data_IF_204454037838
#
_entry.id   IF_204454037838
#
_cell.length_a   1.000
_cell.length_b   1.000
_cell.length_c   1.000
_cell.angle_alpha   90.00
_cell.angle_beta   90.00
_cell.angle_gamma   90.00
#
_symmetry.space_group_name_H-M   'P 1'
#
loop_
_entity.id
_entity.type
_entity.pdbx_description
1 polymer ?
#
# COMPACT_ATOMS: atom_id res chain seq x y z
N UNK A 1 -6.93 -86.19 -6.59
CA UNK A 1 -5.45 -85.68 -6.67
C UNK A 1 -5.25 -84.17 -6.74
N UNK A 2 -5.29 -82.96 -5.94
CA UNK A 2 -5.80 -81.41 -5.73
C UNK A 2 -4.62 -81.35 -5.08
N UNK A 3 -3.65 -80.97 -4.98
CA UNK A 3 -2.55 -80.15 -4.12
C UNK A 3 -2.77 -78.88 -3.92
N UNK A 4 -3.18 -78.39 -2.72
CA UNK A 4 -3.33 -77.26 -2.11
C UNK A 4 -1.94 -76.49 -2.35
N UNK A 5 -1.28 -75.50 -3.08
CA UNK A 5 0.12 -74.80 -2.61
C UNK A 5 -0.83 -73.39 -2.01
N UNK A 6 -0.44 -73.64 -0.50
CA UNK A 6 -0.67 -72.10 0.10
C UNK A 6 0.57 -71.51 0.01
N UNK A 7 0.52 -70.37 -0.64
CA UNK A 7 1.51 -69.38 -1.08
C UNK A 7 1.47 -68.00 0.47
N UNK A 8 2.42 -68.45 1.07
CA UNK A 8 2.60 -67.16 2.46
C UNK A 8 3.31 -65.82 1.84
N UNK A 9 2.54 -64.79 2.31
CA UNK A 9 3.84 -64.05 2.52
C UNK A 9 3.77 -62.34 2.03
N UNK A 10 2.73 -62.33 1.15
CA UNK A 10 2.18 -60.63 1.13
C UNK A 10 2.42 -59.84 2.54
N UNK A 11 3.82 -58.73 2.61
CA UNK A 11 3.78 -58.54 3.44
C UNK A 11 3.22 -57.06 3.33
N UNK A 12 1.90 -56.38 3.76
CA UNK A 12 1.27 -55.36 4.00
C UNK A 12 2.23 -54.47 4.58
N UNK A 13 3.10 -53.81 3.68
CA UNK A 13 3.60 -52.19 3.58
C UNK A 13 2.50 -51.30 4.41
N UNK A 14 2.37 -51.31 5.99
CA UNK A 14 1.21 -50.20 6.19
C UNK A 14 1.67 -48.51 5.47
N UNK A 15 0.94 -48.47 4.85
CA UNK A 15 0.82 -46.99 4.61
C UNK A 15 1.10 -45.89 5.47
N UNK A 16 1.73 -45.33 5.73
CA UNK A 16 1.72 -44.58 7.19
C UNK A 16 1.43 -43.51 6.99
N UNK A 17 -0.03 -42.85 7.72
CA UNK A 17 -0.59 -42.18 7.77
C UNK A 17 0.18 -40.51 7.40
N UNK A 18 -0.32 -39.79 6.85
CA UNK A 18 0.19 -38.46 6.65
C UNK A 18 0.41 -37.02 7.32
N UNK A 19 -0.19 -37.32 8.05
CA UNK A 19 0.36 -36.92 9.52
C UNK A 19 1.37 -37.48 10.71
N UNK A 20 1.52 -38.76 10.11
CA UNK A 20 3.19 -39.46 10.69
C UNK A 20 4.24 -38.67 10.08
N UNK A 21 4.23 -38.91 8.67
CA UNK A 21 4.70 -38.51 7.45
C UNK A 21 5.61 -37.07 7.85
N UNK A 22 4.23 -36.31 8.13
CA UNK A 22 4.48 -34.60 8.46
C UNK A 22 5.36 -34.36 9.58
N UNK A 23 5.23 -35.39 10.74
CA UNK A 23 5.87 -35.37 12.07
C UNK A 23 7.39 -35.84 11.87
N UNK A 24 7.81 -36.80 11.03
CA UNK A 24 8.65 -37.20 10.72
C UNK A 24 9.63 -35.99 10.13
N UNK A 25 8.75 -35.75 9.19
CA UNK A 25 9.33 -34.40 7.98
C UNK A 25 10.00 -32.39 9.20
N UNK A 26 9.30 -32.46 9.93
CA UNK A 26 8.99 -31.36 11.06
C UNK A 26 10.69 -31.95 12.12
N UNK A 27 10.58 -33.31 12.59
CA UNK A 27 11.22 -33.61 13.13
C UNK A 27 12.56 -33.41 13.07
N UNK A 28 12.98 -33.78 11.36
CA UNK A 28 14.14 -33.52 10.82
C UNK A 28 14.66 -32.13 10.62
N UNK A 29 13.36 -31.05 10.68
CA UNK A 29 13.78 -30.01 10.19
C UNK A 29 14.45 -28.98 11.47
N UNK A 30 13.33 -29.62 12.48
CA UNK A 30 13.79 -29.02 14.06
C UNK A 30 15.66 -29.56 14.00
N UNK A 31 15.35 -30.61 14.11
CA UNK A 31 17.10 -31.31 14.72
C UNK A 31 18.08 -30.45 13.93
N UNK A 32 17.99 -30.54 12.30
CA UNK A 32 18.96 -29.53 11.64
C UNK A 32 18.77 -28.07 11.45
N UNK A 33 18.18 -27.55 11.92
CA UNK A 33 17.58 -26.13 12.64
C UNK A 33 18.55 -25.14 12.10
N UNK A 34 20.12 -25.50 12.78
CA UNK A 34 20.64 -24.26 12.77
C UNK A 34 21.65 -24.67 11.31
N UNK A 35 22.00 -25.09 10.85
CA UNK A 35 22.78 -25.43 9.72
C UNK A 35 21.60 -24.96 8.46
N UNK A 36 20.37 -25.34 8.34
CA UNK A 36 19.59 -25.11 7.19
C UNK A 36 19.26 -23.44 7.50
N UNK A 37 19.43 -23.00 8.79
CA UNK A 37 19.02 -21.45 8.89
C UNK A 37 20.27 -21.19 8.22
N UNK A 38 21.80 -21.58 8.29
CA UNK A 38 22.80 -20.91 8.26
C UNK A 38 23.23 -20.85 6.74
N UNK A 39 22.64 -22.26 6.33
CA UNK A 39 22.79 -22.39 4.30
C UNK A 39 21.75 -21.32 3.83
N UNK A 40 20.53 -21.20 4.47
CA UNK A 40 19.76 -19.96 4.16
C UNK A 40 19.77 -18.91 4.04
N UNK A 41 20.81 -18.63 5.24
CA UNK A 41 21.41 -16.68 5.11
C UNK A 41 22.72 -16.61 4.23
N UNK A 42 23.48 -17.54 3.59
CA UNK A 42 24.81 -17.70 2.92
C UNK A 42 23.88 -17.42 1.87
N UNK A 43 23.10 -18.04 1.03
CA UNK A 43 22.20 -18.46 -0.09
C UNK A 43 21.51 -16.57 -0.44
N UNK A 44 21.06 -16.37 0.76
CA UNK A 44 20.54 -14.72 0.73
C UNK A 44 21.53 -13.97 0.30
N UNK A 45 22.23 -13.63 0.96
CA UNK A 45 23.92 -12.91 0.84
C UNK A 45 24.31 -13.31 -0.17
N UNK A 46 24.67 -14.25 -0.91
CA UNK A 46 25.36 -14.58 -2.40
C UNK A 46 24.50 -14.44 -3.35
N UNK A 47 23.15 -14.57 -3.27
CA UNK A 47 22.23 -13.78 -4.54
C UNK A 47 22.31 -12.49 -4.45
N UNK A 48 21.95 -11.48 -3.42
CA UNK A 48 22.44 -10.56 -2.81
C UNK A 48 21.06 -10.02 -2.94
N UNK A 49 19.83 -11.13 -2.19
CA UNK A 49 18.33 -10.14 -1.79
C UNK A 49 18.92 -9.31 -0.30
N UNK A 50 17.78 -8.70 -0.07
CA UNK A 50 17.56 -7.51 1.20
C UNK A 50 18.82 -7.12 1.69
N UNK A 51 19.42 -6.52 0.34
CA UNK A 51 20.25 -5.77 0.49
C UNK A 51 20.30 -4.33 1.20
N UNK A 52 19.31 -3.58 1.47
CA UNK A 52 18.89 -2.78 2.44
C UNK A 52 18.74 -3.19 4.00
N UNK A 53 18.81 -4.60 4.22
CA UNK A 53 19.43 -5.20 5.77
C UNK A 53 20.34 -5.32 5.85
N UNK A 54 21.06 -5.19 7.30
CA UNK A 54 22.18 -5.36 7.57
C UNK A 54 22.18 -7.55 7.93
N UNK A 55 23.66 -7.83 7.62
CA UNK A 55 23.81 -8.79 8.00
C UNK A 55 23.11 -9.73 9.05
N UNK A 56 23.28 -8.74 10.34
CA UNK A 56 22.59 -9.33 11.56
C UNK A 56 21.04 -9.24 11.75
N UNK A 57 20.53 -8.35 10.86
CA UNK A 57 18.92 -7.96 10.55
C UNK A 57 18.44 -9.53 10.18
N UNK A 58 19.38 -9.76 8.85
CA UNK A 58 19.36 -10.70 7.89
C UNK A 58 19.17 -12.08 9.05
N UNK A 59 19.96 -12.22 9.71
CA UNK A 59 20.09 -13.77 10.75
C UNK A 59 19.05 -13.79 11.59
N UNK A 60 18.97 -12.45 12.08
CA UNK A 60 17.72 -12.63 13.39
C UNK A 60 16.40 -12.32 12.08
N UNK A 61 16.28 -12.09 11.07
CA UNK A 61 14.70 -12.20 10.59
C UNK A 61 14.75 -13.70 10.06
N UNK A 62 15.76 -14.16 9.79
CA UNK A 62 16.04 -15.43 8.98
C UNK A 62 15.42 -16.66 10.52
N UNK A 63 15.84 -16.22 11.28
CA UNK A 63 15.61 -17.32 12.95
C UNK A 63 14.06 -17.03 12.54
N UNK A 64 13.62 -16.31 12.98
CA UNK A 64 11.64 -15.76 13.26
C UNK A 64 11.63 -16.59 12.18
N UNK A 65 11.76 -16.39 10.96
CA UNK A 65 10.76 -16.86 9.37
C UNK A 65 11.30 -18.46 9.73
N UNK A 66 12.17 -18.89 9.95
CA UNK A 66 12.37 -20.20 9.58
C UNK A 66 11.53 -21.31 10.78
N UNK A 67 11.80 -20.54 11.87
CA UNK A 67 10.95 -21.16 13.51
C UNK A 67 8.97 -20.71 12.65
N UNK A 68 8.77 -20.02 12.07
CA UNK A 68 7.18 -19.76 11.97
C UNK A 68 6.99 -20.99 11.03
N UNK A 69 7.90 -20.54 10.09
CA UNK A 69 7.39 -21.79 8.30
C UNK A 69 7.28 -23.28 9.16
N UNK A 70 8.31 -24.02 9.83
CA UNK A 70 8.35 -25.06 10.51
C UNK A 70 7.26 -25.39 11.35
N UNK A 71 7.04 -24.53 11.93
CA UNK A 71 5.89 -24.67 12.97
C UNK A 71 4.49 -24.36 12.16
N UNK A 72 4.23 -23.56 10.94
CA UNK A 72 3.36 -23.33 9.93
C UNK A 72 2.95 -24.63 9.16
N UNK A 73 4.02 -25.66 8.97
CA UNK A 73 4.54 -27.07 8.23
C UNK A 73 3.02 -27.93 9.51
N UNK A 74 3.86 -27.79 10.70
CA UNK A 74 3.41 -28.40 11.64
C UNK A 74 1.60 -28.51 12.03
N UNK A 75 1.62 -27.32 12.17
CA UNK A 75 0.22 -26.95 12.58
C UNK A 75 -0.63 -27.19 11.30
N UNK A 76 -0.30 -26.50 10.11
CA UNK A 76 -1.41 -26.16 9.19
C UNK A 76 -2.10 -24.70 9.63
N UNK A 77 -1.83 -24.52 10.46
CA UNK A 77 -2.28 -22.55 11.11
C UNK A 77 -1.05 -21.63 10.99
N UNK A 78 -1.63 -21.05 9.75
CA UNK A 78 -0.81 -19.41 9.30
C UNK A 78 -1.41 -18.87 9.15
N UNK A 79 -1.80 -18.34 10.68
CA UNK A 79 -2.00 -16.60 11.28
C UNK A 79 -0.72 -16.42 11.87
N UNK A 80 0.07 -16.97 12.72
CA UNK A 80 1.23 -16.72 13.35
C UNK A 80 2.04 -16.27 12.43
N UNK A 81 2.04 -16.41 10.52
CA UNK A 81 3.32 -16.70 9.72
C UNK A 81 3.10 -15.69 9.12
N UNK A 82 1.49 -15.12 9.02
CA UNK A 82 1.03 -14.07 8.28
C UNK A 82 0.85 -13.13 9.46
N UNK A 83 0.95 -13.13 10.60
CA UNK A 83 1.09 -11.84 11.37
C UNK A 83 2.28 -11.54 11.53
N UNK A 84 3.44 -12.24 11.80
CA UNK A 84 5.25 -11.91 11.52
C UNK A 84 5.12 -11.03 10.29
N UNK A 85 4.71 -12.09 9.17
CA UNK A 85 4.99 -11.27 7.39
C UNK A 85 4.71 -10.42 7.65
N UNK A 86 3.57 -9.76 7.85
CA UNK A 86 2.74 -8.14 7.71
C UNK A 86 3.88 -7.47 9.06
N UNK A 87 4.15 -7.60 10.26
CA UNK A 87 4.76 -6.92 10.81
C UNK A 87 6.19 -6.62 9.77
N UNK A 88 6.77 -7.72 9.31
CA UNK A 88 8.05 -7.92 8.47
C UNK A 88 8.00 -6.87 7.38
N UNK A 89 6.80 -6.90 7.15
CA UNK A 89 6.29 -6.01 5.65
C UNK A 89 6.27 -4.32 6.05
N UNK A 90 5.59 -4.02 6.92
CA UNK A 90 5.46 -2.72 7.51
C UNK A 90 7.23 -1.74 8.10
N UNK A 91 8.01 -3.02 8.22
CA UNK A 91 9.67 -2.38 8.81
C UNK A 91 10.34 -2.46 7.45
N UNK A 92 10.20 -3.17 6.15
CA UNK A 92 10.79 -3.57 4.84
C UNK A 92 10.96 -2.49 4.01
N UNK A 93 9.34 -2.66 3.56
CA UNK A 93 8.42 -1.51 2.53
C UNK A 93 9.36 -0.44 2.83
N UNK A 94 9.24 0.47 3.68
CA UNK A 94 9.52 1.67 3.87
C UNK A 94 11.28 2.35 3.95
N UNK A 95 11.85 0.70 3.82
CA UNK A 95 13.62 0.31 3.38
C UNK A 95 14.06 0.33 1.91
N UNK A 96 12.62 0.24 1.09
CA UNK A 96 12.85 0.03 -0.21
C UNK A 96 12.97 -1.58 -0.21
N UNK A 97 12.71 -2.19 0.25
CA UNK A 97 12.60 -4.06 -0.07
C UNK A 97 11.97 -4.36 -1.11
N UNK A 98 12.20 -4.84 -1.75
CA UNK A 98 11.32 -4.87 -3.29
C UNK A 98 10.72 -6.61 -3.09
N UNK A 99 9.59 -6.78 -3.66
CA UNK A 99 8.67 -7.95 -3.61
C UNK A 99 9.59 -9.34 -4.40
N UNK A 100 10.49 -8.90 -5.52
CA UNK A 100 10.85 -10.20 -5.69
C UNK A 100 11.98 -10.86 -5.00
N UNK A 101 12.25 -9.60 -3.95
CA UNK A 101 13.44 -9.89 -2.85
C UNK A 101 12.96 -11.05 -2.03
N UNK A 102 11.25 -10.50 -1.52
CA UNK A 102 10.73 -11.22 -0.30
C UNK A 102 10.37 -12.55 -0.75
N UNK A 103 10.05 -12.72 -1.91
CA UNK A 103 9.74 -14.28 -2.97
C UNK A 103 11.25 -14.95 -3.14
N UNK A 104 11.78 -13.86 -3.54
CA UNK A 104 13.37 -14.48 -3.50
C UNK A 104 13.72 -15.69 -2.29
N UNK A 105 14.06 -14.73 -1.53
CA UNK A 105 14.05 -15.67 0.31
C UNK A 105 13.38 -16.47 0.19
N UNK A 106 11.86 -16.88 0.39
CA UNK A 106 10.74 -17.84 0.58
C UNK A 106 11.08 -19.24 -0.72
N UNK A 107 11.23 -18.79 -1.62
CA UNK A 107 12.33 -19.48 -2.49
C UNK A 107 13.31 -20.28 -2.20
N UNK A 108 14.84 -19.80 -1.91
CA UNK A 108 15.84 -19.75 -1.33
C UNK A 108 15.12 -20.63 -0.62
N UNK A 109 14.60 -20.38 0.47
CA UNK A 109 14.21 -21.29 1.67
C UNK A 109 13.51 -22.70 1.30
N UNK A 110 12.93 -22.70 0.54
CA UNK A 110 12.16 -23.84 -0.01
C UNK A 110 13.29 -24.79 -0.73
N UNK A 111 14.38 -24.42 -1.24
CA UNK A 111 15.46 -25.03 -2.13
C UNK A 111 16.17 -25.74 -0.88
N UNK A 112 16.19 -24.85 0.36
CA UNK A 112 17.33 -25.17 1.40
C UNK A 112 16.71 -26.89 1.80
N UNK A 113 15.04 -26.39 2.08
CA UNK A 113 14.76 -27.60 2.56
C UNK A 113 14.01 -28.89 1.79
N UNK A 114 14.02 -28.69 0.65
CA UNK A 114 13.97 -29.55 -0.27
C UNK A 114 15.06 -30.59 -0.41
N UNK A 115 16.94 -30.04 -0.88
CA UNK A 115 17.81 -30.54 -1.08
C UNK A 115 17.75 -31.43 0.63
N UNK A 116 17.51 -31.06 1.44
CA UNK A 116 17.76 -31.59 2.93
C UNK A 116 16.79 -32.79 2.87
N UNK A 117 15.56 -32.88 2.56
CA UNK A 117 14.74 -33.85 2.49
C UNK A 117 15.40 -34.99 1.85
N UNK A 118 15.93 -34.41 0.33
CA UNK A 118 16.34 -35.24 -0.41
C UNK A 118 17.46 -36.18 0.04
N UNK A 119 18.24 -35.47 0.70
CA UNK A 119 19.58 -35.81 0.82
C UNK A 119 19.08 -37.23 2.14
N UNK A 120 18.13 -36.60 2.82
CA UNK A 120 17.54 -37.83 4.65
C UNK A 120 16.81 -39.11 3.83
N UNK A 121 16.28 -38.86 2.67
CA UNK A 121 15.24 -39.89 1.77
C UNK A 121 15.79 -40.25 0.73
N UNK A 122 16.81 -40.24 -0.12
CA UNK A 122 17.21 -40.24 -1.38
C UNK A 122 17.17 -42.00 -1.76
N UNK A 123 17.73 -42.36 -0.47
CA UNK A 123 17.89 -44.45 -0.50
C UNK A 123 16.25 -44.84 -0.63
N UNK A 124 15.36 -44.17 0.02
CA UNK A 124 14.06 -44.52 -0.01
C UNK A 124 13.03 -44.01 -0.99
N UNK A 125 13.21 -44.58 -2.91
CA UNK A 125 12.24 -43.47 -3.71
C UNK A 125 10.80 -43.58 -3.38
N UNK A 126 10.23 -44.47 -2.91
CA UNK A 126 9.03 -44.65 -2.39
C UNK A 126 8.86 -43.63 -1.38
N UNK A 127 9.12 -43.49 -0.14
CA UNK A 127 9.07 -42.78 1.16
C UNK A 127 9.72 -41.57 0.78
N UNK A 128 10.52 -41.24 -0.06
CA UNK A 128 10.97 -39.55 -0.62
C UNK A 128 9.92 -39.13 -1.18
N UNK A 129 8.99 -39.74 -2.15
CA UNK A 129 7.87 -39.09 -3.08
C UNK A 129 6.94 -38.81 -1.84
N UNK A 130 6.65 -39.72 -1.21
CA UNK A 130 5.50 -39.63 0.35
C UNK A 130 5.52 -38.42 0.91
N UNK A 131 7.09 -38.36 1.69
CA UNK A 131 7.46 -36.98 2.33
C UNK A 131 7.69 -35.39 1.05
N UNK A 132 7.89 -35.33 0.21
CA UNK A 132 7.24 -34.68 -0.77
C UNK A 132 6.23 -34.24 -1.19
N UNK A 133 5.42 -35.25 -1.17
CA UNK A 133 3.64 -34.82 -1.51
C UNK A 133 3.04 -34.60 -0.25
N UNK A 134 4.16 -34.51 1.16
CA UNK A 134 3.56 -33.76 2.31
C UNK A 134 4.19 -32.52 2.20
N UNK A 135 5.05 -32.50 2.07
CA UNK A 135 5.93 -31.16 1.88
C UNK A 135 5.60 -29.84 0.88
N UNK A 136 5.56 -30.14 -0.51
CA UNK A 136 5.02 -29.75 -1.33
C UNK A 136 3.34 -28.47 -1.30
N UNK A 137 2.75 -29.11 -0.86
CA UNK A 137 1.24 -28.20 -0.85
C UNK A 137 1.51 -27.70 0.25
N UNK A 138 1.75 -28.03 1.50
CA UNK A 138 2.38 -26.75 2.31
C UNK A 138 3.38 -25.88 2.56
N UNK A 139 4.61 -25.74 1.98
CA UNK A 139 5.17 -25.22 1.23
C UNK A 139 4.90 -24.13 0.22
N UNK A 140 4.13 -24.45 -0.83
CA UNK A 140 2.83 -23.75 -1.99
C UNK A 140 2.49 -23.13 -1.18
N UNK A 141 1.33 -22.97 -0.03
CA UNK A 141 0.20 -22.44 0.45
C UNK A 141 1.37 -21.64 1.45
N UNK A 142 2.62 -21.73 1.88
CA UNK A 142 3.24 -21.08 2.56
C UNK A 142 3.49 -19.89 2.32
N UNK A 143 4.33 -20.41 1.03
CA UNK A 143 4.71 -19.11 -0.09
C UNK A 143 3.85 -18.27 -0.85
N UNK A 144 2.26 -18.81 -1.67
CA UNK A 144 1.65 -17.55 -1.88
C UNK A 144 0.72 -17.01 -0.89
N UNK A 145 0.95 -17.16 0.56
CA UNK A 145 0.28 -16.66 1.60
C UNK A 145 1.40 -15.59 2.23
N UNK A 146 2.92 -15.81 2.01
CA UNK A 146 3.73 -14.30 2.30
C UNK A 146 3.79 -13.85 1.22
N UNK A 147 3.56 -14.16 -0.12
CA UNK A 147 4.03 -13.21 -1.26
C UNK A 147 2.63 -12.27 -1.50
N UNK A 148 1.66 -12.70 -1.07
CA UNK A 148 0.13 -11.95 -0.94
C UNK A 148 -0.18 -11.37 -0.13
N UNK A 149 0.30 -11.29 1.10
CA UNK A 149 0.31 -10.75 2.31
C UNK A 149 1.56 -9.49 2.07
N UNK A 150 2.15 -9.72 1.49
CA UNK A 150 3.38 -8.43 1.10
C UNK A 150 2.76 -7.94 0.45
N UNK A 151 2.48 -8.15 -1.16
CA UNK A 151 1.92 -7.26 -1.65
C UNK A 151 0.40 -6.53 -1.76
N UNK A 152 -0.40 -7.50 -0.31
CA UNK A 152 -1.35 -6.30 -0.33
C UNK A 152 -1.00 -4.91 0.73
N UNK A 153 0.08 -5.39 1.89
CA UNK A 153 0.75 -4.56 2.59
C UNK A 153 1.43 -3.30 1.68
N UNK A 154 2.28 -3.48 1.08
CA UNK A 154 2.39 -2.71 0.16
C UNK A 154 1.23 -2.16 -0.82
N UNK A 155 0.66 -2.38 -1.36
CA UNK A 155 -0.26 -1.65 -1.76
C UNK A 155 -1.43 -0.30 -0.56
N UNK A 156 -1.32 -1.20 0.33
CA UNK A 156 -1.81 -0.49 1.54
C UNK A 156 -0.83 0.62 1.77
N UNK A 157 0.25 0.73 1.97
CA UNK A 157 1.52 2.04 2.10
C UNK A 157 1.28 2.90 1.13
N UNK A 158 1.12 2.16 -0.41
CA UNK A 158 1.09 3.08 -1.32
C UNK A 158 -0.29 3.63 -1.43
N UNK A 159 -1.61 3.19 -1.12
CA UNK A 159 -2.67 3.92 -0.94
C UNK A 159 -2.90 5.00 0.14
N UNK A 160 -2.72 4.43 1.63
CA UNK A 160 -2.25 5.46 2.88
C UNK A 160 -1.18 6.94 2.56
N UNK A 161 -0.27 6.66 1.52
CA UNK A 161 0.90 7.41 0.88
C UNK A 161 0.09 8.21 0.29
N UNK A 162 -1.31 7.41 -1.21
CA UNK A 162 -1.64 8.43 -1.81
C UNK A 162 -2.55 9.48 -1.38
N UNK A 163 -3.11 8.86 -0.20
CA UNK A 163 -4.15 9.76 0.83
C UNK A 163 -3.50 10.40 1.53
N UNK A 164 -2.37 10.44 1.80
CA UNK A 164 -1.56 11.69 3.04
C UNK A 164 -1.30 12.69 2.12
N UNK A 165 -0.45 12.23 0.45
CA UNK A 165 -0.58 13.29 -0.30
C UNK A 165 -1.85 14.35 -0.42
N UNK A 166 -3.11 13.28 -1.00
CA UNK A 166 -3.94 14.39 -1.37
C UNK A 166 -4.42 15.39 -0.34
N UNK A 167 -4.19 14.49 1.37
CA UNK A 167 -4.72 15.90 2.13
C UNK A 167 -3.74 16.60 2.04
N UNK A 168 -2.44 16.65 1.96
CA UNK A 168 -1.12 17.48 1.71
C UNK A 168 -0.93 18.35 0.41
N UNK A 169 -2.03 18.12 -0.43
CA UNK A 169 -2.01 18.79 -1.68
C UNK A 169 -2.88 20.00 -1.90
N UNK A 170 -3.84 20.01 -0.88
CA UNK A 170 -4.79 21.10 -0.81
C UNK A 170 -5.51 21.48 0.08
N UNK A 171 -4.52 22.31 1.13
CA UNK A 171 -4.63 22.94 2.33
C UNK A 171 -5.43 24.27 2.41
N UNK A 172 -6.31 24.74 2.73
CA UNK A 172 -7.31 25.67 2.60
C UNK A 172 -6.14 26.52 3.70
N UNK A 173 -5.82 27.38 3.05
CA UNK A 173 -4.91 28.52 3.39
C UNK A 173 -5.23 29.74 4.06
N UNK A 174 -5.15 30.37 5.23
CA UNK A 174 -5.12 31.69 5.47
C UNK A 174 -4.27 32.72 5.19
N UNK A 175 -4.67 33.61 4.28
CA UNK A 175 -3.75 34.88 3.80
C UNK A 175 -3.41 35.86 4.64
N UNK A 176 -5.13 36.70 5.31
CA UNK A 176 -4.89 37.37 5.94
C UNK A 176 -6.33 36.81 6.93
N UNK A 177 -6.30 38.27 7.80
CA UNK A 177 -7.98 37.80 8.59
C UNK A 177 -9.00 38.05 7.32
N UNK A 178 -9.62 36.80 7.66
CA UNK A 178 -11.11 36.85 6.95
C UNK A 178 -10.86 36.52 5.61
N UNK A 179 -9.43 36.34 4.81
CA UNK A 179 -9.24 35.74 3.81
C UNK A 179 -8.31 34.58 3.39
N UNK A 180 -9.59 33.63 2.87
CA UNK A 180 -8.67 32.37 2.68
C UNK A 180 -8.40 32.09 1.32
N UNK A 181 -7.75 30.87 1.04
CA UNK A 181 -7.25 30.85 -0.30
C UNK A 181 -7.16 29.00 -0.05
N UNK A 182 -7.35 28.36 -1.18
CA UNK A 182 -8.09 26.95 -1.83
C UNK A 182 -7.01 26.96 -2.63
N UNK A 183 -5.67 26.63 -3.14
CA UNK A 183 -5.18 25.92 -4.28
C UNK A 183 -5.69 24.66 -4.75
N UNK A 184 -5.93 24.17 -6.14
CA UNK A 184 -6.48 22.83 -6.23
C UNK A 184 -5.09 22.44 -7.62
N UNK A 185 -4.37 21.30 -7.01
CA UNK A 185 -3.77 20.61 -8.16
C UNK A 185 -3.79 19.51 -8.38
N UNK A 186 -3.55 19.12 -9.63
CA UNK A 186 -3.17 17.89 -10.01
C UNK A 186 -5.19 17.69 -10.02
N UNK A 187 -5.31 15.92 -10.55
CA UNK A 187 -6.44 15.46 -11.19
C UNK A 187 -7.37 15.47 -10.02
N UNK A 188 -8.54 16.28 -10.53
CA UNK A 188 -9.78 15.89 -9.48
C UNK A 188 -10.40 14.78 -9.53
N UNK A 189 -11.10 13.92 -8.12
CA UNK A 189 -11.79 13.25 -8.32
C UNK A 189 -13.19 13.83 -7.61
N UNK A 190 -14.52 12.81 -8.06
CA UNK A 190 -15.29 13.66 -7.20
C UNK A 190 -15.42 12.88 -5.23
N UNK A 191 -14.24 12.10 -5.14
CA UNK A 191 -14.27 12.19 -3.56
C UNK A 191 -13.44 13.15 -3.61
N UNK A 192 -12.00 13.56 -3.95
CA UNK A 192 -11.71 14.62 -3.94
C UNK A 192 -12.19 16.29 -3.72
N UNK A 193 -12.95 16.28 -4.94
CA UNK A 193 -13.74 17.40 -5.13
C UNK A 193 -14.78 17.28 -3.47
N UNK A 194 -15.55 16.43 -2.82
CA UNK A 194 -16.53 16.49 -1.68
C UNK A 194 -15.53 16.84 -0.53
N UNK A 195 -14.14 16.78 0.00
CA UNK A 195 -13.16 16.50 0.53
C UNK A 195 -12.87 18.08 0.85
N UNK A 196 -12.56 18.31 -0.29
CA UNK A 196 -12.21 20.09 -0.38
C UNK A 196 -13.77 20.79 -0.42
N UNK A 197 -14.35 20.70 -0.31
CA UNK A 197 -15.69 21.65 -0.06
C UNK A 197 -15.55 21.46 1.46
N UNK A 198 -15.88 20.19 2.24
CA UNK A 198 -16.02 19.82 3.49
C UNK A 198 -14.64 20.51 4.07
N UNK A 199 -13.42 20.65 3.40
CA UNK A 199 -12.05 21.62 4.45
C UNK A 199 -12.69 23.18 4.14
N UNK A 200 -12.82 23.19 2.92
CA UNK A 200 -13.23 24.68 2.68
C UNK A 200 -14.30 25.27 3.80
N UNK A 201 -15.44 24.83 3.80
CA UNK A 201 -16.18 25.16 4.70
C UNK A 201 -16.27 25.23 6.21
N UNK A 202 -15.61 24.20 6.33
CA UNK A 202 -14.66 23.93 8.41
C UNK A 202 -13.77 25.21 8.13
N UNK A 203 -12.89 25.61 6.92
CA UNK A 203 -11.87 26.73 7.03
C UNK A 203 -12.59 28.08 7.13
N UNK A 204 -13.76 28.09 6.18
CA UNK A 204 -14.64 29.49 6.48
C UNK A 204 -14.94 29.77 8.18
N UNK A 205 -15.39 28.65 8.47
CA UNK A 205 -16.00 28.81 9.83
C UNK A 205 -15.12 29.44 10.34
N UNK A 206 -13.93 28.30 10.75
CA UNK A 206 -13.16 28.71 11.95
C UNK A 206 -11.89 29.92 11.67
N UNK A 207 -11.91 30.57 10.63
CA UNK A 207 -11.52 31.99 10.25
C UNK A 207 -12.35 33.18 10.19
N UNK A 208 -13.90 32.60 10.11
CA UNK A 208 -15.29 33.86 10.00
C UNK A 208 -14.40 34.71 8.80
N UNK A 209 -13.92 34.10 7.86
CA UNK A 209 -13.60 34.29 6.27
C UNK A 209 -14.94 34.99 5.88
N UNK A 210 -14.56 36.28 5.14
CA UNK A 210 -15.51 36.45 4.54
C UNK A 210 -15.13 36.33 2.78
N UNK A 211 -14.36 36.67 2.45
CA UNK A 211 -13.39 36.10 0.76
C UNK A 211 -12.85 35.19 0.85
N UNK A 212 -13.06 33.96 -0.34
CA UNK A 212 -12.21 33.13 -0.62
C UNK A 212 -11.70 32.83 -1.64
N UNK A 213 -10.83 32.42 -2.22
CA UNK A 213 -10.42 32.73 -3.41
C UNK A 213 -9.19 31.41 -3.46
N UNK A 214 -10.55 30.62 -4.38
CA UNK A 214 -10.19 29.08 -5.24
C UNK A 214 -9.46 29.16 -6.55
N UNK A 215 -7.88 28.75 -6.56
CA UNK A 215 -7.08 28.60 -7.58
C UNK A 215 -7.09 27.48 -8.26
N UNK A 216 -7.79 27.41 -9.25
CA UNK A 216 -7.38 26.04 -9.91
C UNK A 216 -6.68 26.20 -11.33
N UNK A 217 -5.27 26.94 -11.68
CA UNK A 217 -4.30 26.70 -12.39
C UNK A 217 -3.75 25.62 -12.48
N UNK A 218 -3.66 24.59 -11.34
CA UNK A 218 -3.04 23.35 -11.97
C UNK A 218 -3.51 22.35 -11.55
N UNK A 219 -5.13 22.16 -12.25
CA UNK A 219 -6.10 21.96 -12.54
C UNK A 219 -5.77 21.69 -13.98
N UNK A 220 -5.93 20.26 -14.62
CA UNK A 220 -5.35 20.02 -15.68
C UNK A 220 -6.31 19.56 -17.08
N UNK A 221 -7.84 19.11 -16.58
CA UNK A 221 -9.03 18.64 -17.06
C UNK A 221 -10.00 18.21 -16.37
N UNK A 222 -11.34 19.03 -16.56
CA UNK A 222 -12.74 19.22 -15.32
C UNK A 222 -13.15 18.60 -15.96
N UNK A 223 -14.26 17.24 -15.91
CA UNK A 223 -15.46 16.94 -15.95
C UNK A 223 -16.28 17.53 -15.30
N UNK A 224 -17.62 17.00 -16.32
CA UNK A 224 -19.47 17.59 -15.73
C UNK A 224 -19.33 17.70 -14.09
N UNK A 225 -18.69 16.32 -13.17
CA UNK A 225 -19.31 15.80 -11.92
C UNK A 225 -18.18 16.58 -11.54
N UNK A 226 -16.66 17.27 -11.38
CA UNK A 226 -16.24 17.57 -10.86
C UNK A 226 -16.71 19.35 -11.01
N UNK A 227 -17.13 19.66 -12.09
CA UNK A 227 -17.55 21.05 -12.45
C UNK A 227 -18.76 21.46 -11.48
N UNK A 228 -19.39 20.80 -11.42
CA UNK A 228 -20.83 20.52 -10.76
C UNK A 228 -20.67 21.08 -8.83
N UNK A 229 -19.64 20.08 -8.42
CA UNK A 229 -18.66 19.91 -7.20
C UNK A 229 -18.43 21.00 -6.52
N UNK A 230 -17.11 21.87 -8.36
CA UNK A 230 -17.05 23.22 -7.53
C UNK A 230 -18.11 24.02 -8.04
N UNK A 231 -18.95 24.38 -8.36
CA UNK A 231 -20.28 25.02 -8.14
C UNK A 231 -21.26 24.97 -7.11
N UNK A 232 -21.11 23.66 -6.35
CA UNK A 232 -21.90 23.61 -5.07
C UNK A 232 -20.94 24.22 -4.13
N UNK A 233 -19.46 23.74 -4.13
CA UNK A 233 -18.75 24.53 -3.05
C UNK A 233 -18.79 25.70 -3.04
N UNK A 234 -18.76 26.75 -4.27
CA UNK A 234 -19.12 27.96 -3.86
C UNK A 234 -19.95 28.40 -3.61
N UNK A 235 -21.84 27.54 -3.98
CA UNK A 235 -22.49 27.99 -2.78
C UNK A 235 -22.95 27.76 -1.77
N UNK A 236 -22.42 26.57 -1.50
CA UNK A 236 -22.50 26.46 -0.14
C UNK A 236 -21.45 27.63 0.80
N UNK A 237 -20.51 28.20 0.52
CA UNK A 237 -19.44 29.11 0.85
C UNK A 237 -20.37 30.28 1.01
N UNK A 238 -21.06 30.63 0.12
CA UNK A 238 -21.89 32.04 0.04
C UNK A 238 -22.81 31.44 1.09
N UNK A 239 -23.56 30.51 1.73
CA UNK A 239 -24.27 30.35 2.20
C UNK A 239 -23.54 30.09 3.77
N UNK A 240 -22.11 30.60 3.79
CA UNK A 240 -21.40 30.63 5.16
C UNK A 240 -21.06 31.79 5.19
N UNK A 241 -21.74 32.86 3.93
CA UNK A 241 -21.61 34.40 3.87
C UNK A 241 -19.96 34.35 3.57
N UNK A 242 -19.14 33.70 3.45
CA UNK A 242 -18.39 34.36 2.04
C UNK A 242 -18.18 34.34 1.30
N UNK A 243 -17.99 35.19 0.61
CA UNK A 243 -17.62 35.25 -0.78
C UNK A 243 -16.15 34.94 -1.96
N UNK A 244 -16.92 34.01 -2.80
CA UNK A 244 -15.85 32.78 -3.39
C UNK A 244 -15.57 33.86 -5.00
N UNK A 245 -14.08 33.89 -4.86
CA UNK A 245 -13.53 33.99 -6.11
C UNK A 245 -12.77 32.53 -6.53
N UNK A 246 -12.85 32.54 -7.74
CA UNK A 246 -12.07 31.83 -9.00
C UNK A 246 -11.09 31.96 -10.09
N UNK A 247 -9.91 31.53 -9.47
CA UNK A 247 -8.88 32.19 -10.29
C UNK A 247 -8.00 30.83 -11.33
N UNK A 248 -7.91 31.10 -12.29
CA UNK A 248 -6.88 29.79 -12.96
C UNK A 248 -7.70 29.04 -13.89
N UNK A 249 -8.82 29.72 -14.21
CA UNK A 249 -9.58 29.01 -15.48
C UNK A 249 -8.71 28.96 -16.88
N UNK A 250 -8.85 27.84 -17.58
CA UNK A 250 -8.21 27.54 -18.40
C UNK A 250 -9.45 27.58 -19.15
N UNK A 251 -9.31 27.97 -20.86
CA UNK A 251 -10.19 27.85 -21.84
C UNK A 251 -10.94 27.08 -22.10
N UNK A 252 -10.38 25.03 -21.74
CA UNK A 252 -10.96 24.61 -21.59
C UNK A 252 -12.31 24.36 -20.35
N UNK A 253 -12.18 24.91 -19.60
CA UNK A 253 -12.52 24.62 -18.14
C UNK A 253 -13.53 25.46 -17.90
N UNK A 254 -13.40 26.55 -18.87
CA UNK A 254 -14.11 27.51 -19.20
C UNK A 254 -15.85 27.47 -19.75
N UNK A 255 -15.03 26.37 -20.76
CA UNK A 255 -16.37 25.85 -22.06
C UNK A 255 -16.87 25.05 -20.84
N UNK A 256 -16.72 23.52 -20.52
CA UNK A 256 -16.97 22.65 -19.52
C UNK A 256 -18.35 23.13 -18.60
N UNK A 257 -17.95 24.80 -18.24
CA UNK A 257 -18.31 25.35 -17.13
C UNK A 257 -19.93 25.95 -18.11
N UNK A 258 -19.47 26.27 -19.30
CA UNK A 258 -20.45 27.01 -20.01
C UNK A 258 -21.47 25.77 -20.64
N UNK A 259 -21.11 24.84 -20.93
CA UNK A 259 -21.76 23.51 -20.95
C UNK A 259 -22.67 23.03 -20.43
N UNK A 260 -22.05 22.93 -19.16
CA UNK A 260 -23.38 22.55 -18.25
C UNK A 260 -24.03 23.47 -18.06
N UNK A 261 -24.32 24.69 -17.62
CA UNK A 261 -25.47 25.60 -17.67
C UNK A 261 -24.89 26.15 -16.29
N UNK A 262 -23.63 26.37 -15.73
CA UNK A 262 -23.93 27.08 -14.86
C UNK A 262 -23.71 28.77 -14.65
N UNK A 263 -24.66 29.07 -14.02
CA UNK A 263 -24.99 30.21 -14.07
C UNK A 263 -23.59 31.07 -13.59
N UNK A 264 -22.90 31.83 -14.48
CA UNK A 264 -21.89 33.00 -14.09
C UNK A 264 -21.81 33.90 -13.70
N UNK A 265 -22.90 34.42 -13.48
CA UNK A 265 -23.41 35.89 -12.66
C UNK A 265 -23.35 35.80 -11.06
N UNK A 266 -23.17 34.65 -10.72
CA UNK A 266 -22.69 33.84 -9.23
C UNK A 266 -21.46 33.93 -9.09
N UNK A 267 -20.39 33.57 -10.02
CA UNK A 267 -18.98 33.26 -10.00
C UNK A 267 -18.17 34.37 -10.10
N UNK A 268 -17.50 34.87 -9.31
CA UNK A 268 -16.95 35.71 -9.65
C UNK A 268 -15.72 35.11 -10.22
N UNK A 269 -14.89 35.34 -11.29
CA UNK A 269 -13.84 34.87 -12.18
C UNK A 269 -12.03 36.11 -12.32
N UNK A 270 -11.29 35.80 -11.96
CA UNK A 270 -10.14 36.58 -12.79
C UNK A 270 -9.49 35.42 -12.58
N UNK A 271 -8.30 35.92 -13.86
CA UNK A 271 -7.33 35.56 -14.86
C UNK A 271 -6.64 34.69 -13.78
N UNK A 272 -5.56 35.14 -12.75
CA UNK A 272 -4.61 34.76 -11.93
C UNK A 272 -4.98 34.64 -10.70
N UNK A 273 -3.99 33.95 -9.21
CA UNK A 273 -4.00 33.98 -8.05
C UNK A 273 -3.70 35.46 -7.75
N UNK A 274 -2.94 36.30 -8.26
CA UNK A 274 -2.51 37.19 -8.26
C UNK A 274 -3.80 38.56 -8.36
N UNK A 275 -4.39 38.45 -9.50
CA UNK A 275 -5.74 39.45 -9.44
C UNK A 275 -6.60 39.00 -8.25
N UNK A 276 -6.66 37.20 -8.31
CA UNK A 276 -7.54 37.09 -7.16
C UNK A 276 -7.65 37.64 -5.76
N UNK A 277 -6.33 37.38 -5.45
CA UNK A 277 -5.90 37.90 -3.87
C UNK A 277 -5.70 39.50 -4.10
N UNK A 278 -5.67 40.17 -5.37
CA UNK A 278 -5.93 41.75 -5.23
C UNK A 278 -7.40 42.01 -5.24
N UNK A 279 -8.38 41.53 -5.55
CA UNK A 279 -9.81 41.38 -5.68
C UNK A 279 -10.22 41.25 -4.15
N UNK A 280 -9.90 39.87 -3.71
CA UNK A 280 -10.00 39.62 -2.44
C UNK A 280 -9.90 41.18 -1.84
N UNK A 281 -8.82 41.56 -1.50
CA UNK A 281 -8.38 42.74 -0.50
C UNK A 281 -9.03 43.40 -0.83
N UNK A 282 -9.60 44.14 -2.19
CA UNK A 282 -10.44 45.16 -2.66
C UNK A 282 -11.97 44.70 -1.71
N UNK A 283 -12.49 43.75 -2.16
CA UNK A 283 -13.73 43.50 -1.12
C UNK A 283 -13.70 43.70 0.22
N UNK A 284 -12.43 43.24 1.32
CA UNK A 284 -12.23 43.75 2.66
C UNK A 284 -11.80 45.46 3.06
N UNK A 285 -11.86 45.66 1.88
CA UNK A 285 -11.26 47.72 2.40
C UNK A 285 -10.43 47.62 1.78
N UNK A 286 -9.39 46.55 1.79
CA UNK A 286 -7.78 47.17 1.58
C UNK A 286 -7.25 47.77 0.31
N UNK A 287 -6.40 48.41 0.20
CA UNK A 287 -6.39 48.86 -0.74
C UNK A 287 -4.01 48.65 -0.72
N UNK A 288 -3.98 48.06 -1.74
CA UNK A 288 -2.39 48.36 -2.03
C UNK A 288 -1.90 49.42 -2.31
N UNK A 289 -0.72 49.69 -1.86
CA UNK A 289 -0.18 50.75 -2.11
C UNK A 289 1.44 50.62 -2.58
N UNK A 290 2.08 50.79 -3.49
CA UNK A 290 3.42 50.95 -3.81
C UNK A 290 3.78 52.32 -2.81
N UNK A 291 4.98 51.90 -1.72
CA UNK A 291 5.47 52.44 -1.20
C UNK A 291 6.64 53.06 -2.07
N UNK A 292 6.78 54.34 -2.41
CA UNK A 292 8.34 54.57 -3.31
C UNK A 292 9.34 55.04 -2.28
N UNK A 293 10.76 54.53 -3.27
CA UNK A 293 11.53 54.69 -2.10
C UNK A 293 11.94 56.43 -1.74
N UNK A 294 12.22 56.07 -0.71
CA UNK A 294 12.89 57.57 -0.68
C UNK A 294 13.73 57.28 -0.81
N UNK A 295 14.74 58.40 -1.50
CA UNK A 295 16.02 58.43 -2.27
C UNK A 295 16.83 59.24 -1.10
#
# INVERSE_FOLDING_TARGET
MSRQMSNPGGELVRSEAPSELLRELVAHLRENRTQLREEWVVRITETRLLTAMTKEEIFAEATSVYDSYVEALETEAFEALQAYARNLSERIIPRGVETHEVVGIVLLLRDVLARSLFAKYQTDFKKLNRILDAYEPAANRIANTVAVGFVQERERVIRQQQEAIRELSTPVLQVRERLLILPIIGVIDPQRARQLTEQLLRGIRANRAKVVVIDITGVAAMDVTVANHLVQTVEASRLLGARVIVTGLSAEIAQTLVTIGVDLGKMNTVGDLQGGIEQAERLLGYKVVTLAETR
#
